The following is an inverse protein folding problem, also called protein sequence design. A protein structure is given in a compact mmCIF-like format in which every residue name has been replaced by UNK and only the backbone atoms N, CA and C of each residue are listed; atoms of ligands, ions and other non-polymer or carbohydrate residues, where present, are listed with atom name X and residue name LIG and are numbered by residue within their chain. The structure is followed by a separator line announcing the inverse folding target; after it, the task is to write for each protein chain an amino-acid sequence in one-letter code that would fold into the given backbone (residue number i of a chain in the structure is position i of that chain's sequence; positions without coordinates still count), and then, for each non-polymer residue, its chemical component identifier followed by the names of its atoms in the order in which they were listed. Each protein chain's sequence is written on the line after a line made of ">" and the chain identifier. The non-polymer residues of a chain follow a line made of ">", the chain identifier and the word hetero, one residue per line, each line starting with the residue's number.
data_IF_164049856873
#
_entry.id   IF_164049856873
#
_cell.length_a   1.000
_cell.length_b   1.000
_cell.length_c   1.000
_cell.angle_alpha   90.00
_cell.angle_beta   90.00
_cell.angle_gamma   90.00
#
_symmetry.space_group_name_H-M   'P 1'
#
loop_
_entity.id
_entity.type
_entity.pdbx_description
1 polymer ?
#
# COMPACT_ATOMS: atom_id res chain seq x y z
N UNK A 1 45.99 -35.50 28.47
CA UNK A 1 45.16 -34.92 27.59
C UNK A 1 44.07 -35.40 27.68
N UNK A 2 43.06 -36.30 28.93
CA UNK A 2 42.03 -36.07 28.97
C UNK A 2 41.15 -35.03 29.86
N UNK A 3 41.77 -34.58 30.43
CA UNK A 3 41.10 -33.19 31.10
C UNK A 3 40.67 -31.64 30.18
N UNK A 4 42.04 -32.25 29.65
CA UNK A 4 41.51 -30.53 28.10
C UNK A 4 40.56 -31.02 26.80
N UNK A 5 39.96 -32.02 27.19
CA UNK A 5 38.90 -32.75 26.21
C UNK A 5 37.58 -32.37 26.72
N UNK A 6 37.67 -32.67 27.81
CA UNK A 6 36.72 -32.45 28.93
C UNK A 6 36.26 -30.94 29.45
N UNK A 7 37.23 -30.15 29.14
CA UNK A 7 36.68 -28.75 29.48
C UNK A 7 36.50 -27.86 28.27
N UNK A 8 37.36 -28.32 26.98
CA UNK A 8 36.87 -27.50 25.88
C UNK A 8 35.14 -28.42 25.48
N UNK A 9 34.63 -29.76 25.32
CA UNK A 9 33.49 -29.97 25.54
C UNK A 9 32.60 -29.38 26.38
N UNK A 10 32.71 -28.50 27.53
CA UNK A 10 32.13 -28.47 29.03
C UNK A 10 32.12 -26.71 27.87
N UNK A 11 32.66 -25.89 27.79
CA UNK A 11 32.84 -24.82 26.99
C UNK A 11 32.52 -24.56 25.89
N UNK A 12 32.82 -25.53 25.38
CA UNK A 12 31.00 -25.68 23.79
C UNK A 12 29.98 -25.77 24.60
N UNK A 13 29.73 -26.26 25.24
CA UNK A 13 28.10 -26.36 26.15
C UNK A 13 27.38 -25.49 26.83
N UNK A 14 28.37 -24.91 27.22
CA UNK A 14 28.00 -23.42 27.78
C UNK A 14 28.02 -22.35 26.67
N UNK A 15 28.70 -22.10 25.43
CA UNK A 15 28.75 -21.27 24.44
C UNK A 15 27.68 -21.52 23.85
N UNK A 16 26.66 -22.41 23.85
CA UNK A 16 25.93 -22.90 22.92
C UNK A 16 24.63 -22.50 23.89
N UNK A 17 24.45 -22.69 25.31
CA UNK A 17 23.60 -22.75 25.81
C UNK A 17 23.18 -21.00 26.31
N UNK A 18 24.59 -19.91 26.90
CA UNK A 18 23.89 -18.76 26.28
C UNK A 18 24.02 -18.00 25.03
N UNK A 19 24.18 -18.33 24.31
CA UNK A 19 23.70 -17.62 22.64
C UNK A 19 22.40 -18.24 22.39
N UNK A 20 21.86 -19.33 23.04
CA UNK A 20 19.96 -19.46 22.64
C UNK A 20 19.36 -18.46 24.01
N UNK A 21 20.20 -18.46 25.03
CA UNK A 21 19.08 -17.57 26.14
C UNK A 21 19.25 -16.22 25.25
N UNK A 22 20.23 -15.39 24.71
CA UNK A 22 20.40 -14.15 24.05
C UNK A 22 19.50 -14.21 22.63
N UNK A 23 19.20 -14.97 22.10
CA UNK A 23 18.09 -15.03 20.97
C UNK A 23 17.22 -15.31 21.61
N UNK A 24 16.76 -16.03 22.50
CA UNK A 24 15.34 -16.35 22.89
C UNK A 24 14.92 -14.61 23.76
N UNK A 25 15.66 -14.10 24.23
CA UNK A 25 15.65 -12.60 24.89
C UNK A 25 15.56 -11.27 24.02
N UNK A 26 15.93 -11.48 22.73
CA UNK A 26 15.72 -10.86 21.79
C UNK A 26 14.47 -10.99 20.46
N UNK A 27 14.15 -12.17 20.51
CA UNK A 27 13.03 -13.07 20.19
C UNK A 27 11.32 -12.68 21.04
N UNK A 28 11.98 -12.64 22.49
CA UNK A 28 10.67 -12.31 22.98
C UNK A 28 10.52 -10.00 23.23
N UNK A 29 11.67 -9.85 22.83
CA UNK A 29 10.98 -8.41 22.67
C UNK A 29 11.20 -8.09 20.84
N UNK A 30 11.28 -8.55 20.26
CA UNK A 30 10.85 -9.04 18.94
C UNK A 30 9.55 -8.77 18.80
N UNK A 31 8.62 -9.56 19.61
CA UNK A 31 7.34 -10.21 19.66
C UNK A 31 6.59 -8.88 20.28
N UNK A 32 7.10 -8.54 21.64
CA UNK A 32 6.28 -7.63 22.39
C UNK A 32 5.91 -6.41 21.56
N UNK A 33 7.45 -5.61 20.84
CA UNK A 33 7.59 -4.83 20.17
C UNK A 33 6.79 -4.69 18.76
N UNK A 34 6.20 -5.84 18.28
CA UNK A 34 5.45 -6.35 17.27
C UNK A 34 3.86 -6.22 17.73
N UNK A 35 3.96 -6.81 18.76
CA UNK A 35 2.63 -6.71 19.11
C UNK A 35 2.20 -5.23 19.53
N UNK A 36 2.86 -4.14 20.20
CA UNK A 36 2.55 -3.13 20.26
C UNK A 36 2.49 -2.22 19.17
N UNK A 37 3.37 -2.28 18.24
CA UNK A 37 3.97 -1.30 17.28
C UNK A 37 3.05 -1.78 15.82
N UNK A 38 3.24 -3.17 15.31
CA UNK A 38 2.67 -4.14 14.32
C UNK A 38 2.08 -5.14 14.28
N UNK A 39 0.82 -4.91 15.16
CA UNK A 39 0.08 -6.20 15.41
C UNK A 39 -0.61 -6.79 13.98
N UNK A 40 -0.56 -5.28 13.05
CA UNK A 40 -1.30 -5.83 11.85
C UNK A 40 -0.36 -5.45 10.43
N UNK A 41 0.46 -6.86 10.01
CA UNK A 41 1.64 -7.04 8.80
C UNK A 41 0.31 -6.39 8.05
N UNK A 42 -0.50 -6.29 7.18
CA UNK A 42 -1.30 -5.76 6.34
C UNK A 42 -1.16 -3.85 6.23
N UNK A 43 -0.67 -3.09 7.60
CA UNK A 43 -0.52 -1.70 7.51
C UNK A 43 0.70 -1.92 8.07
N UNK A 44 1.17 -2.37 8.85
CA UNK A 44 2.53 -1.90 9.73
C UNK A 44 3.93 -3.20 8.98
N UNK A 45 4.92 -2.84 8.60
CA UNK A 45 5.98 -3.90 8.48
C UNK A 45 6.76 -3.97 9.62
N UNK A 46 7.13 -4.96 10.24
CA UNK A 46 8.09 -5.20 11.16
C UNK A 46 8.18 -6.66 11.01
N UNK A 47 9.11 -7.25 10.13
CA UNK A 47 9.46 -8.51 9.74
C UNK A 47 11.20 -8.49 10.64
N UNK A 48 10.74 -8.61 11.78
CA UNK A 48 12.62 -8.69 12.13
C UNK A 48 12.76 -10.21 12.93
N UNK A 49 13.87 -10.82 13.03
CA UNK A 49 14.20 -12.34 13.01
C UNK A 49 15.44 -11.93 13.70
N UNK A 50 15.62 -13.01 15.08
CA UNK A 50 16.83 -13.34 15.81
C UNK A 50 17.49 -14.26 15.75
N UNK A 51 19.02 -14.86 15.25
CA UNK A 51 19.20 -15.61 14.97
C UNK A 51 20.69 -15.66 15.88
N UNK A 52 21.41 -16.97 16.00
CA UNK A 52 22.43 -17.47 16.50
C UNK A 52 23.88 -17.16 15.69
N UNK A 53 24.62 -15.91 15.88
CA UNK A 53 25.97 -15.80 15.20
C UNK A 53 27.02 -16.09 16.09
N UNK A 54 27.27 -16.85 16.52
CA UNK A 54 28.73 -16.95 17.55
C UNK A 54 28.09 -16.42 18.30
N UNK A 55 29.02 -15.61 19.27
CA UNK A 55 28.57 -15.03 20.66
C UNK A 55 27.88 -14.03 20.57
N UNK A 56 26.84 -13.48 19.23
CA UNK A 56 26.29 -12.37 18.90
C UNK A 56 25.07 -12.87 18.51
N UNK A 57 23.85 -11.71 18.68
CA UNK A 57 22.42 -12.15 17.95
C UNK A 57 22.52 -11.76 16.70
N UNK A 58 22.67 -12.09 15.78
CA UNK A 58 22.32 -11.35 14.47
C UNK A 58 20.43 -11.33 14.15
N UNK A 59 20.72 -10.08 14.29
CA UNK A 59 19.14 -9.35 14.10
C UNK A 59 18.81 -8.89 12.60
N UNK A 60 17.94 -9.88 12.16
CA UNK A 60 17.97 -9.57 10.58
C UNK A 60 16.37 -9.50 10.06
N UNK A 61 15.89 -8.86 8.66
CA UNK A 61 15.26 -8.41 8.40
C UNK A 61 14.36 -7.72 7.66
N UNK A 62 13.15 -6.51 7.51
CA UNK A 62 12.93 -5.63 7.32
C UNK A 62 11.67 -5.20 8.00
N UNK A 63 12.01 -3.65 8.16
CA UNK A 63 11.02 -2.57 8.66
C UNK A 63 10.43 -1.15 7.94
N UNK A 64 9.26 -0.96 8.12
CA UNK A 64 9.16 0.54 8.13
C UNK A 64 8.89 1.57 8.72
N UNK A 65 9.70 1.56 10.23
CA UNK A 65 9.39 1.74 11.23
C UNK A 65 10.41 1.79 12.18
N UNK A 66 11.42 2.95 11.73
CA UNK A 66 12.76 3.28 11.84
C UNK A 66 12.67 3.54 13.78
N UNK A 67 11.76 3.79 14.24
CA UNK A 67 11.87 4.37 15.99
C UNK A 67 11.87 2.93 16.71
N UNK A 68 11.06 1.86 16.01
CA UNK A 68 10.74 0.68 16.34
C UNK A 68 12.24 0.00 16.67
N UNK A 69 12.90 -0.24 15.42
CA UNK A 69 14.38 -0.64 14.81
C UNK A 69 15.04 0.04 15.92
N UNK A 70 15.29 1.43 16.34
CA UNK A 70 16.01 2.06 17.65
C UNK A 70 15.79 1.77 18.72
N UNK A 71 14.44 1.57 19.22
CA UNK A 71 13.91 0.82 20.30
C UNK A 71 14.74 -0.52 20.76
N UNK A 72 14.33 -1.48 19.54
CA UNK A 72 15.11 -2.91 19.82
C UNK A 72 16.62 -2.93 19.72
N UNK A 73 17.17 -2.23 19.14
CA UNK A 73 18.83 -1.77 19.44
C UNK A 73 18.86 -1.22 20.85
N UNK A 74 18.48 -0.25 20.96
CA UNK A 74 18.44 -0.13 22.90
C UNK A 74 18.35 -1.03 23.78
N UNK A 75 17.38 -2.14 23.51
CA UNK A 75 17.01 -2.69 24.40
C UNK A 75 18.23 -3.51 24.36
N UNK A 76 18.92 -4.17 23.46
CA UNK A 76 19.53 -4.77 23.21
C UNK A 76 21.28 -4.86 23.85
N UNK A 77 21.12 -2.93 23.96
CA UNK A 77 22.51 -2.56 24.48
C UNK A 77 22.59 -2.30 26.49
N UNK A 78 21.03 -2.24 26.42
CA UNK A 78 20.96 -2.11 27.66
C UNK A 78 20.84 -3.29 28.88
N UNK A 79 20.53 -4.54 27.90
CA UNK A 79 20.79 -5.61 28.70
C UNK A 79 21.96 -6.48 28.05
N UNK A 80 23.33 -5.50 27.80
CA UNK A 80 24.73 -5.98 27.45
C UNK A 80 24.32 -7.63 26.13
N UNK A 81 23.58 -7.67 25.42
CA UNK A 81 23.60 -8.56 24.21
C UNK A 81 24.29 -8.13 23.15
N UNK A 82 25.60 -8.63 22.66
CA UNK A 82 25.80 -8.59 21.40
C UNK A 82 25.09 -8.87 20.20
N UNK A 83 25.07 -7.62 19.41
CA UNK A 83 24.39 -7.42 18.26
C UNK A 83 25.13 -7.64 17.00
N UNK A 84 24.43 -7.97 15.65
CA UNK A 84 24.85 -8.03 14.39
C UNK A 84 23.73 -7.14 14.04
N UNK A 85 23.37 -6.10 13.45
CA UNK A 85 22.47 -5.72 13.06
C UNK A 85 22.10 -5.40 11.73
N UNK A 86 21.61 -6.31 11.15
CA UNK A 86 21.02 -6.44 9.44
C UNK A 86 19.74 -6.00 9.08
N UNK A 87 19.10 -5.32 10.07
CA UNK A 87 17.53 -5.23 9.59
C UNK A 87 17.58 -4.00 8.57
N UNK A 88 16.87 -4.28 7.89
CA UNK A 88 16.75 -3.21 6.39
C UNK A 88 15.68 -1.96 6.57
N UNK A 89 16.03 -0.70 6.96
CA UNK A 89 14.87 0.28 7.18
C UNK A 89 14.23 0.62 5.89
N UNK A 90 13.14 0.58 5.21
CA UNK A 90 12.69 0.41 4.23
C UNK A 90 12.23 2.49 3.70
N UNK A 91 12.10 2.51 2.65
CA UNK A 91 12.74 2.62 1.53
C UNK A 91 14.29 2.38 1.46
N UNK A 92 14.82 1.77 0.61
CA UNK A 92 16.56 1.63 0.39
C UNK A 92 16.67 2.36 -0.61
N UNK A 93 18.22 2.81 -0.82
CA UNK A 93 18.90 2.49 -2.21
C UNK A 93 17.77 4.00 -2.88
N UNK A 94 17.86 3.76 -4.20
CA UNK A 94 16.97 4.42 -5.40
C UNK A 94 15.88 4.48 -5.03
N UNK A 95 14.91 3.74 -4.18
CA UNK A 95 13.80 3.96 -4.06
C UNK A 95 13.81 5.28 -2.87
N UNK A 96 14.71 5.60 -2.11
CA UNK A 96 14.33 6.92 -1.56
C UNK A 96 14.33 8.23 -2.04
N UNK A 97 14.73 8.10 -3.45
CA UNK A 97 14.64 9.36 -4.52
C UNK A 97 13.03 9.56 -4.64
N UNK A 98 12.67 8.37 -4.93
CA UNK A 98 11.32 7.99 -5.84
C UNK A 98 10.16 7.44 -4.53
N UNK A 99 10.58 7.58 -3.67
CA UNK A 99 9.31 6.89 -2.56
C UNK A 99 7.83 6.73 -2.40
N UNK A 100 7.37 7.34 -3.96
CA UNK A 100 5.92 7.46 -4.45
C UNK A 100 5.74 6.70 -5.32
N UNK A 101 4.14 6.48 -5.98
CA UNK A 101 4.18 6.09 -7.41
C UNK A 101 2.72 6.94 -7.12
N UNK A 102 2.05 6.84 -8.60
CA UNK A 102 0.99 7.26 -8.78
C UNK A 102 0.18 6.35 -9.83
N UNK A 103 -1.17 5.94 -9.40
CA UNK A 103 -1.62 4.40 -9.90
C UNK A 103 -1.98 5.34 -11.49
N UNK A 104 -1.77 4.52 -12.79
CA UNK A 104 -1.83 5.09 -14.18
C UNK A 104 -2.68 4.18 -14.86
N UNK A 105 -3.39 3.56 -14.37
CA UNK A 105 -4.38 2.37 -14.89
C UNK A 105 -5.35 2.70 -14.23
N UNK A 106 -7.04 2.30 -14.66
CA UNK A 106 -8.18 2.35 -14.08
C UNK A 106 -8.12 1.66 -12.59
N UNK A 107 -7.51 0.09 -12.79
CA UNK A 107 -7.50 -0.34 -11.80
C UNK A 107 -6.60 -1.28 -11.40
N UNK A 108 -5.15 -0.92 -10.95
CA UNK A 108 -4.32 -1.76 -10.29
C UNK A 108 -4.60 -3.03 -9.64
N UNK A 109 -4.02 -4.16 -9.53
CA UNK A 109 -3.60 -5.06 -8.58
C UNK A 109 -2.82 -5.29 -7.88
N UNK A 110 -3.10 -5.43 -6.46
CA UNK A 110 -2.06 -5.56 -5.62
C UNK A 110 -2.17 -7.03 -5.06
N UNK A 111 -0.96 -7.58 -4.85
CA UNK A 111 -1.17 -9.33 -4.57
C UNK A 111 -0.31 -9.27 -3.31
N UNK A 112 -0.54 -10.81 -2.20
CA UNK A 112 0.04 -10.94 -1.92
C UNK A 112 1.25 -11.03 -1.67
N UNK A 113 1.89 -11.63 -2.52
CA UNK A 113 3.59 -11.90 -3.46
C UNK A 113 3.88 -11.18 -4.22
N UNK A 114 5.41 -11.01 -4.85
CA UNK A 114 5.79 -10.68 -5.81
C UNK A 114 5.28 -11.12 -7.10
N UNK A 115 4.01 -11.76 -7.27
CA UNK A 115 4.36 -12.59 -8.74
C UNK A 115 2.53 -12.81 -9.42
N UNK A 116 2.34 -12.91 -9.93
CA UNK A 116 1.23 -12.81 -10.60
C UNK A 116 0.59 -13.70 -10.65
N UNK A 117 0.43 -15.16 -10.17
CA UNK A 117 -0.17 -16.00 -9.39
C UNK A 117 -0.34 -16.11 -7.72
N UNK A 118 0.07 -15.42 -7.14
CA UNK A 118 -0.27 -14.59 -5.88
C UNK A 118 -1.62 -14.27 -5.92
N UNK A 119 -2.48 -14.82 -4.80
CA UNK A 119 -3.83 -13.83 -4.30
C UNK A 119 -3.79 -12.43 -4.23
N UNK A 120 -5.11 -12.17 -4.79
CA UNK A 120 -5.09 -10.76 -5.00
C UNK A 120 -5.73 -10.35 -3.75
N UNK A 121 -4.80 -9.08 -3.15
CA UNK A 121 -5.12 -8.71 -1.79
C UNK A 121 -6.14 -7.79 -2.00
N UNK A 122 -6.47 -7.03 -2.65
CA UNK A 122 -6.56 -5.38 -2.84
C UNK A 122 -6.47 -4.67 -4.50
N UNK A 123 -7.24 -3.85 -4.45
CA UNK A 123 -7.08 -2.84 -5.81
C UNK A 123 -6.54 -1.23 -5.13
N UNK A 124 -6.47 -0.91 -6.16
CA UNK A 124 -5.67 1.31 -6.34
C UNK A 124 -6.00 1.30 -7.39
N UNK A 125 -7.14 2.27 -7.54
CA UNK A 125 -7.63 2.94 -8.39
C UNK A 125 -6.88 4.46 -9.31
N UNK A 126 -7.36 4.44 -10.34
CA UNK A 126 -6.37 5.73 -11.40
C UNK A 126 -6.05 6.91 -10.16
N UNK A 127 -4.97 7.49 -10.18
CA UNK A 127 -4.68 8.81 -9.32
C UNK A 127 -4.60 8.10 -8.05
N UNK A 128 -4.64 7.33 -7.34
CA UNK A 128 -4.22 6.82 -5.96
C UNK A 128 -2.69 7.24 -5.86
N UNK A 129 -2.42 7.95 -4.79
CA UNK A 129 -0.59 8.03 -4.86
C UNK A 129 -0.31 6.87 -3.69
N UNK A 130 0.71 6.15 -4.08
CA UNK A 130 1.24 5.32 -3.49
C UNK A 130 2.74 5.45 -2.67
N UNK A 131 2.86 5.12 -1.75
CA UNK A 131 4.23 4.90 -1.10
C UNK A 131 5.16 3.67 -1.42
N UNK A 132 6.45 3.98 -1.61
CA UNK A 132 6.70 2.64 -2.28
C UNK A 132 7.83 2.36 -1.38
N UNK A 133 7.91 0.75 -1.08
CA UNK A 133 8.72 0.22 -0.32
C UNK A 133 9.98 -0.19 -0.28
N UNK A 134 9.78 -1.28 -1.26
CA UNK A 134 10.47 -2.14 -1.46
C UNK A 134 10.47 -2.79 -3.74
N UNK A 135 11.32 -3.53 -3.80
CA UNK A 135 11.20 -3.82 -5.83
C UNK A 135 12.13 -5.56 -5.11
N UNK A 136 11.30 -6.01 -6.21
CA UNK A 136 11.28 -7.56 -6.16
C UNK A 136 11.24 -8.31 -7.72
N UNK A 137 11.72 -7.83 -8.59
CA UNK A 137 12.17 -8.02 -10.07
C UNK A 137 11.00 -6.53 -10.30
N UNK A 138 10.21 -7.60 -11.22
CA UNK A 138 8.92 -6.49 -11.84
C UNK A 138 8.16 -5.87 -11.19
N UNK A 139 7.87 -6.33 -9.75
CA UNK A 139 7.00 -6.02 -8.42
C UNK A 139 7.24 -5.42 -7.75
N UNK A 140 7.26 -4.28 -7.22
CA UNK A 140 7.07 -3.10 -5.96
C UNK A 140 5.59 -3.33 -4.68
N UNK A 141 6.52 -3.64 -3.57
CA UNK A 141 6.01 -3.35 -2.32
C UNK A 141 5.35 -1.87 -2.41
N UNK A 142 4.14 -1.89 -2.56
CA UNK A 142 3.35 -0.98 -2.42
C UNK A 142 2.66 -0.41 -1.20
N UNK A 143 2.39 0.85 -0.60
CA UNK A 143 1.36 0.84 0.44
C UNK A 143 0.74 1.93 -0.18
N UNK A 144 -0.71 1.22 -0.09
CA UNK A 144 -2.34 2.49 -0.47
C UNK A 144 -2.84 3.39 0.17
N UNK A 145 -3.41 4.83 0.27
CA UNK A 145 -3.70 5.85 1.09
C UNK A 145 -4.44 5.33 2.06
N UNK A 146 -5.22 3.80 2.28
CA UNK A 146 -5.76 3.46 3.44
C UNK A 146 -4.63 2.88 4.22
N UNK A 147 -3.26 2.91 4.33
CA UNK A 147 -2.16 2.25 5.06
C UNK A 147 -1.98 0.63 4.40
N UNK A 148 -2.81 -0.45 3.46
CA UNK A 148 -2.70 -1.13 3.38
C UNK A 148 -1.51 -1.68 2.45
N UNK A 149 -0.95 -2.42 2.64
CA UNK A 149 0.46 -3.48 2.19
C UNK A 149 -0.03 -4.52 0.91
N UNK A 150 0.97 -4.19 -0.59
CA UNK A 150 0.48 -5.16 -1.45
C UNK A 150 1.77 -5.21 -2.38
N UNK A 151 1.70 -5.93 -3.28
CA UNK A 151 2.75 -6.02 -4.19
C UNK A 151 1.92 -5.49 -5.65
N UNK A 152 2.70 -5.08 -6.14
CA UNK A 152 1.63 -4.34 -7.48
C UNK A 152 3.06 -4.31 -8.69
N UNK A 153 2.41 -4.78 -9.95
CA UNK A 153 3.13 -5.19 -10.96
C UNK A 153 3.76 -3.34 -11.85
N UNK A 154 4.85 -3.47 -11.92
CA UNK A 154 5.67 -2.08 -12.68
C UNK A 154 4.82 -1.41 -13.47
N UNK A 155 4.02 -2.09 -14.15
CA UNK A 155 2.92 -1.52 -15.36
C UNK A 155 2.01 -0.34 -14.48
N UNK A 156 1.51 -0.64 -12.84
CA UNK A 156 -0.03 -0.74 -12.11
C UNK A 156 0.81 1.07 -12.19
N UNK A 157 1.44 1.64 -11.87
CA UNK A 157 2.12 3.20 -11.43
C UNK A 157 3.15 3.65 -12.10
N UNK A 158 2.93 5.17 -12.29
CA UNK A 158 4.28 5.60 -12.44
C UNK A 158 5.20 6.00 -11.11
N UNK A 159 6.16 5.80 -11.19
CA UNK A 159 7.36 6.20 -9.84
C UNK A 159 7.38 7.29 -9.97
N UNK A 160 7.07 7.96 -9.16
CA UNK A 160 7.09 9.98 -7.89
C UNK A 160 7.84 9.85 -7.39
N UNK A 161 8.48 11.13 -7.36
CA UNK A 161 9.31 11.97 -5.94
C UNK A 161 8.04 12.81 -5.56
N UNK A 162 8.65 13.58 -4.55
CA UNK A 162 7.65 14.55 -3.33
C UNK A 162 7.50 15.78 -4.52
N UNK A 163 7.91 15.68 -5.56
CA UNK A 163 7.97 17.53 -6.09
C UNK A 163 6.69 16.66 -7.24
N UNK A 164 6.93 15.38 -7.77
CA UNK A 164 5.89 14.81 -8.64
C UNK A 164 4.48 14.83 -8.27
N UNK A 165 4.41 14.17 -6.84
CA UNK A 165 3.66 14.45 -5.61
C UNK A 165 2.69 15.35 -5.35
N UNK A 166 3.41 16.48 -4.94
CA UNK A 166 2.91 17.74 -4.82
C UNK A 166 2.59 18.30 -5.98
N UNK A 167 2.77 18.38 -7.20
CA UNK A 167 2.35 18.80 -8.58
C UNK A 167 1.23 18.41 -8.73
N UNK A 168 0.90 17.24 -8.98
CA UNK A 168 0.09 16.38 -8.88
C UNK A 168 -1.36 16.30 -8.14
N UNK A 169 -1.36 16.73 -6.86
CA UNK A 169 -1.87 16.87 -5.70
C UNK A 169 -2.37 18.41 -5.84
N UNK A 170 -1.47 19.43 -6.06
CA UNK A 170 -2.06 20.43 -6.39
C UNK A 170 -2.44 21.10 -8.07
N UNK A 171 -2.41 20.29 -8.61
CA UNK A 171 -3.52 20.31 -9.82
C UNK A 171 -4.92 20.75 -9.75
N UNK A 172 -5.13 21.00 -10.81
CA UNK A 172 -6.85 20.33 -11.22
C UNK A 172 -6.88 19.11 -11.15
N UNK A 173 -8.08 18.64 -10.99
CA UNK A 173 -7.87 17.17 -10.80
C UNK A 173 -9.92 16.78 -11.31
N UNK A 174 -9.85 16.01 -11.86
CA UNK A 174 -11.41 15.11 -12.17
C UNK A 174 -11.65 14.21 -11.42
N UNK A 175 -12.73 14.02 -10.49
CA UNK A 175 -13.26 12.36 -9.92
C UNK A 175 -13.89 11.92 -10.93
N UNK A 176 -14.20 10.81 -11.64
CA UNK A 176 -14.88 9.79 -12.21
C UNK A 176 -16.16 9.52 -11.22
N UNK A 177 -17.47 9.56 -11.80
CA UNK A 177 -18.34 9.74 -10.94
C UNK A 177 -19.38 8.44 -11.52
N UNK A 178 -19.44 8.48 -13.11
CA UNK A 178 -20.02 7.39 -13.58
C UNK A 178 -19.33 6.12 -13.32
N UNK A 179 -20.46 4.73 -12.99
CA UNK A 179 -20.12 3.79 -13.06
C UNK A 179 -18.52 3.03 -14.06
N UNK A 180 -18.81 3.43 -15.10
CA UNK A 180 -17.69 3.70 -16.47
C UNK A 180 -17.72 4.63 -16.86
N UNK A 181 -16.42 4.70 -17.66
CA UNK A 181 -16.09 5.83 -18.33
C UNK A 181 -15.25 5.59 -19.08
N UNK A 182 -14.53 6.26 -20.29
CA UNK A 182 -13.69 6.27 -20.83
C UNK A 182 -12.45 7.69 -21.53
N UNK A 183 -11.13 7.67 -21.33
CA UNK A 183 -10.99 8.47 -21.78
C UNK A 183 -10.36 8.51 -23.70
N UNK A 184 -10.60 9.31 -24.05
CA UNK A 184 -11.05 9.51 -25.80
C UNK A 184 -9.62 10.24 -26.16
N UNK A 185 -9.49 9.87 -27.68
CA UNK A 185 -8.01 11.00 -28.41
C UNK A 185 -8.75 12.44 -28.43
N UNK A 186 -9.91 11.87 -29.43
CA UNK A 186 -10.53 13.64 -29.70
C UNK A 186 -11.95 13.32 -28.62
N UNK A 187 -12.02 14.72 -28.78
CA UNK A 187 -13.60 15.37 -27.90
C UNK A 187 -14.52 14.50 -28.84
N UNK A 188 -14.69 13.41 -29.08
CA UNK A 188 -15.99 12.60 -29.32
C UNK A 188 -15.66 10.79 -29.28
N UNK A 189 -16.89 10.44 -28.92
CA UNK A 189 -17.23 9.22 -28.44
C UNK A 189 -16.22 7.86 -29.45
N UNK A 190 -16.74 8.36 -30.94
CA UNK A 190 -16.17 7.52 -32.23
C UNK A 190 -14.56 7.66 -32.25
N UNK A 191 -13.92 8.29 -31.17
CA UNK A 191 -12.48 8.20 -31.45
C UNK A 191 -11.71 7.18 -30.34
N UNK A 192 -10.53 7.15 -30.88
CA UNK A 192 -9.93 5.87 -29.93
C UNK A 192 -9.92 5.60 -28.92
N UNK A 193 -10.16 4.84 -28.12
CA UNK A 193 -9.96 4.91 -26.27
C UNK A 193 -8.73 4.82 -25.91
N UNK A 194 -8.21 6.13 -25.16
CA UNK A 194 -7.33 5.89 -24.48
C UNK A 194 -6.73 4.60 -23.76
N UNK A 195 -7.84 5.10 -22.61
CA UNK A 195 -7.61 4.31 -21.39
C UNK A 195 -9.36 4.09 -21.21
N UNK A 196 -9.95 3.16 -20.56
CA UNK A 196 -10.98 2.84 -19.65
C UNK A 196 -10.81 3.74 -18.11
N UNK A 197 -12.37 3.92 -17.66
CA UNK A 197 -11.99 4.60 -16.09
C UNK A 197 -13.68 3.82 -15.35
N UNK A 198 -12.88 4.06 -14.11
CA UNK A 198 -14.11 3.31 -12.93
C UNK A 198 -14.32 4.68 -12.31
N UNK A 199 -15.70 4.06 -11.35
CA UNK A 199 -15.95 5.52 -10.24
C UNK A 199 -14.70 5.47 -9.73
N UNK A 200 -14.65 6.94 -9.12
CA UNK A 200 -13.15 7.08 -8.58
C UNK A 200 -12.25 6.95 -8.84
N UNK A 201 -11.50 7.11 -10.24
CA UNK A 201 -10.81 7.44 -10.94
C UNK A 201 -10.25 9.07 -10.73
N UNK A 202 -9.06 9.06 -10.86
CA UNK A 202 -8.71 10.90 -10.70
C UNK A 202 -7.72 11.18 -11.51
N UNK A 203 -8.03 11.93 -12.36
CA UNK A 203 -7.19 12.34 -13.41
C UNK A 203 -6.70 13.96 -13.64
N UNK A 204 -5.64 14.13 -14.19
CA UNK A 204 -6.06 15.90 -14.24
C UNK A 204 -6.14 16.32 -14.90
N UNK A 205 -7.47 17.80 -14.78
CA UNK A 205 -7.96 18.48 -15.69
C UNK A 205 -8.72 19.14 -14.67
N UNK A 206 -9.37 20.45 -15.67
CA UNK A 206 -9.78 21.51 -15.07
C UNK A 206 -11.85 21.26 -15.90
N UNK A 207 -12.38 21.17 -14.85
CA UNK A 207 -13.98 21.41 -14.88
C UNK A 207 -14.77 22.51 -15.98
N UNK A 208 -15.23 22.06 -16.83
CA UNK A 208 -16.04 23.05 -17.51
C UNK A 208 -17.45 23.08 -17.81
N UNK A 209 -18.27 24.14 -17.53
CA UNK A 209 -19.83 23.85 -17.85
C UNK A 209 -19.83 23.94 -19.19
N UNK A 210 -21.04 23.53 -19.77
CA UNK A 210 -21.22 23.90 -21.17
C UNK A 210 -20.54 22.86 -22.12
N UNK A 211 -19.91 21.81 -21.77
CA UNK A 211 -19.27 21.24 -22.63
C UNK A 211 -19.06 20.02 -22.76
N UNK A 212 -19.37 19.55 -24.15
CA UNK A 212 -19.11 17.24 -23.95
C UNK A 212 -18.15 16.93 -23.22
N UNK A 213 -16.74 17.76 -23.91
CA UNK A 213 -16.25 16.76 -23.72
C UNK A 213 -14.91 17.48 -22.62
N UNK A 214 -14.15 17.40 -21.54
CA UNK A 214 -13.02 17.82 -20.84
C UNK A 214 -11.50 17.38 -21.10
N UNK A 215 -10.69 18.19 -21.24
CA UNK A 215 -9.13 17.43 -21.38
C UNK A 215 -8.80 16.99 -19.99
N UNK A 216 -8.37 15.97 -20.00
CA UNK A 216 -7.83 15.06 -19.20
C UNK A 216 -6.39 14.73 -19.71
N UNK A 217 -5.64 14.48 -18.65
CA UNK A 217 -3.99 14.00 -18.60
C UNK A 217 -4.07 12.65 -17.35
N UNK A 218 -4.10 11.55 -17.99
CA UNK A 218 -3.63 10.33 -17.09
C UNK A 218 -2.47 10.55 -16.34
N UNK A 219 -2.02 9.89 -14.69
CA UNK A 219 -0.72 9.97 -13.79
C UNK A 219 0.80 9.53 -14.92
N UNK A 220 0.59 8.97 -16.24
CA UNK A 220 1.98 8.90 -16.63
C UNK A 220 2.18 9.88 -17.92
N UNK A 221 1.12 11.35 -18.01
CA UNK A 221 1.59 11.80 -19.40
C UNK A 221 0.30 11.56 -20.52
N UNK A 222 -0.58 10.92 -20.47
CA UNK A 222 -1.06 10.28 -21.39
C UNK A 222 -2.02 11.05 -21.52
N UNK A 223 -2.32 11.93 -22.74
CA UNK A 223 -3.27 12.80 -22.73
C UNK A 223 -5.10 12.89 -23.72
N UNK A 224 -6.11 12.84 -23.30
CA UNK A 224 -7.08 12.64 -24.15
C UNK A 224 -8.01 13.66 -23.71
N UNK A 225 -9.71 13.11 -23.82
CA UNK A 225 -10.95 14.15 -23.75
C UNK A 225 -11.77 12.54 -22.89
N UNK A 226 -12.59 13.24 -22.01
CA UNK A 226 -13.23 12.54 -20.77
C UNK A 226 -14.55 13.30 -21.38
N UNK A 227 -16.02 12.24 -21.26
CA UNK A 227 -17.41 13.28 -21.16
C UNK A 227 -17.39 14.16 -20.14
N UNK A 228 -17.77 15.09 -20.13
CA UNK A 228 -18.29 15.96 -19.05
C UNK A 228 -19.40 15.52 -17.82
N UNK A 229 -19.99 14.76 -18.13
CA UNK A 229 -21.20 14.39 -17.54
C UNK A 229 -20.90 12.99 -16.80
N UNK A 230 -19.37 12.48 -17.11
CA UNK A 230 -19.12 11.08 -16.03
C UNK A 230 -18.33 11.71 -14.95
N UNK A 231 -17.96 12.66 -14.86
CA UNK A 231 -17.11 13.15 -13.63
C UNK A 231 -17.16 14.51 -12.99
N UNK A 232 -16.58 14.97 -12.10
CA UNK A 232 -16.82 16.14 -11.23
C UNK A 232 -15.96 16.68 -11.14
N UNK A 233 -15.62 17.89 -10.26
CA UNK A 233 -14.14 18.65 -9.84
C UNK A 233 -14.19 18.00 -8.84
N UNK A 234 -12.39 17.46 -8.49
CA UNK A 234 -11.83 16.38 -7.21
C UNK A 234 -12.33 17.30 -5.95
N UNK A 235 -12.01 19.11 -6.26
CA UNK A 235 -11.86 19.55 -4.77
C UNK A 235 -13.97 19.65 -4.36
N UNK A 236 -14.39 19.39 -5.17
CA UNK A 236 -15.98 19.30 -4.75
C UNK A 236 -15.94 17.91 -4.00
N UNK A 237 -15.39 17.00 -4.53
CA UNK A 237 -15.74 15.85 -3.94
C UNK A 237 -15.10 15.69 -2.51
N UNK A 238 -13.67 16.16 -2.36
CA UNK A 238 -13.24 16.45 -1.20
C UNK A 238 -13.78 17.33 0.02
N UNK A 239 -14.51 18.99 -0.16
CA UNK A 239 -15.30 18.77 0.40
C UNK A 239 -16.91 18.84 0.44
N UNK A 240 -17.11 17.52 0.41
CA UNK A 240 -18.16 17.21 0.89
C UNK A 240 -18.61 16.91 2.10
N UNK A 241 -19.69 17.23 2.66
CA UNK A 241 -20.18 17.32 3.89
C UNK A 241 -20.13 15.56 4.29
N UNK A 242 -20.47 15.38 5.59
CA UNK A 242 -20.17 13.68 5.62
C UNK A 242 -21.43 13.03 5.38
N UNK A 243 -21.27 11.51 4.82
CA UNK A 243 -22.03 11.17 3.85
C UNK A 243 -23.24 10.62 4.18
N UNK A 244 -24.44 11.41 3.89
CA UNK A 244 -25.25 10.84 4.84
C UNK A 244 -25.83 9.26 3.86
N UNK A 245 -26.58 8.94 4.80
CA UNK A 245 -26.90 7.26 4.61
C UNK A 245 -27.82 6.90 3.95
N UNK A 246 -28.47 7.90 3.28
CA UNK A 246 -28.91 7.59 1.77
C UNK A 246 -28.00 7.58 0.70
N UNK A 247 -27.18 8.70 0.89
CA UNK A 247 -26.13 8.69 -0.08
C UNK A 247 -25.39 7.29 -0.52
N UNK A 248 -24.72 6.80 0.58
CA UNK A 248 -24.02 5.97 0.30
C UNK A 248 -24.97 4.41 -0.05
N UNK A 249 -26.45 4.47 0.63
CA UNK A 249 -26.61 3.73 0.25
C UNK A 249 -27.04 3.60 -1.01
N UNK A 250 -27.38 4.50 -1.75
CA UNK A 250 -27.71 4.53 -3.44
C UNK A 250 -26.42 4.56 -4.06
N UNK A 251 -25.31 4.53 -3.52
CA UNK A 251 -23.94 4.08 -4.18
C UNK A 251 -23.79 2.76 -4.42
N UNK A 252 -24.02 1.79 -3.26
CA UNK A 252 -24.37 1.07 -3.01
C UNK A 252 -25.68 -0.30 -4.11
N UNK A 253 -26.31 0.69 -3.92
CA UNK A 253 -27.49 0.33 -5.64
C UNK A 253 -27.24 0.20 -6.38
N UNK A 254 -26.22 0.92 -7.30
CA UNK A 254 -25.68 1.14 -7.90
C UNK A 254 -24.68 -0.20 -8.36
N UNK A 255 -24.33 -0.81 -7.69
CA UNK A 255 -23.50 -1.94 -7.65
C UNK A 255 -24.25 -3.29 -7.47
N UNK A 256 -25.37 -2.83 -7.37
CA UNK A 256 -25.99 -4.46 -7.15
C UNK A 256 -25.92 -5.04 -8.88
N UNK A 257 -25.83 -6.46 -8.49
CA UNK A 257 -25.84 -7.38 -9.72
C UNK A 257 -24.14 -7.56 -10.15
N UNK A 258 -23.44 -6.98 -9.82
CA UNK A 258 -21.83 -6.63 -9.89
C UNK A 258 -21.38 -8.49 -9.60
N UNK A 259 -20.78 -8.96 -10.18
CA UNK A 259 -20.14 -9.94 -9.79
C UNK A 259 -19.24 -9.85 -8.65
N UNK A 260 -19.09 -11.09 -7.72
CA UNK A 260 -18.41 -10.97 -6.16
C UNK A 260 -16.97 -11.20 -6.80
N UNK A 261 -16.14 -10.46 -6.33
CA UNK A 261 -14.14 -10.34 -6.74
C UNK A 261 -13.75 -10.53 -5.63
N UNK A 262 -12.92 -11.62 -5.16
CA UNK A 262 -12.17 -11.62 -4.03
C UNK A 262 -11.31 -10.70 -4.56
N UNK A 263 -10.59 -10.07 -2.98
CA UNK A 263 -9.84 -8.92 -3.15
C UNK A 263 -9.68 -7.71 -3.90
N UNK A 264 -11.10 -7.52 -4.49
CA UNK A 264 -11.63 -6.21 -5.30
C UNK A 264 -11.83 -5.33 -4.62
N UNK A 265 -12.08 -4.07 -5.38
CA UNK A 265 -12.37 -2.68 -4.59
C UNK A 265 -12.29 -1.59 -6.01
N UNK A 266 -13.07 -2.03 -6.63
CA UNK A 266 -13.37 -0.99 -8.06
C UNK A 266 -14.64 -1.22 -8.78
N UNK A 267 -15.11 -0.64 -9.44
CA UNK A 267 -16.90 -0.69 -9.95
C UNK A 267 -16.19 -2.10 -10.83
N UNK A 268 -14.94 -2.61 -11.12
CA UNK A 268 -15.04 -4.01 -12.07
C UNK A 268 -15.24 -4.96 -11.41
N UNK A 269 -15.35 -5.13 -9.53
CA UNK A 269 -15.80 -6.06 -9.09
C UNK A 269 -15.26 -6.01 -7.54
N UNK A 270 -16.04 -6.30 -6.32
CA UNK A 270 -15.95 -5.97 -5.13
C UNK A 270 -15.90 -7.40 -4.41
N UNK A 271 -14.99 -7.50 -3.43
CA UNK A 271 -15.43 -8.38 -2.34
C UNK A 271 -16.71 -7.73 -1.04
N UNK A 272 -16.72 -8.26 0.12
CA UNK A 272 -17.90 -7.88 0.99
C UNK A 272 -17.47 -5.92 1.65
N UNK A 273 -15.78 -6.36 2.08
CA UNK A 273 -15.06 -5.34 2.71
C UNK A 273 -14.80 -3.90 1.55
N UNK A 274 -14.53 -4.37 0.19
CA UNK A 274 -14.07 -3.68 -1.34
C UNK A 274 -15.89 -3.20 -1.54
N UNK A 275 -16.73 -3.75 -0.98
CA UNK A 275 -18.02 -3.11 -1.20
C UNK A 275 -18.07 -1.82 -0.57
N UNK A 276 -18.50 -2.11 0.57
CA UNK A 276 -18.47 -1.14 1.86
C UNK A 276 -17.42 -0.19 1.50
N UNK A 277 -15.67 -0.07 1.31
CA UNK A 277 -15.33 0.71 1.02
C UNK A 277 -15.59 1.99 0.14
N UNK A 278 -15.84 1.75 -1.34
CA UNK A 278 -15.93 1.68 -2.29
C UNK A 278 -17.52 2.52 -2.58
N UNK A 279 -18.53 2.22 -1.38
CA UNK A 279 -19.77 2.69 -1.17
C UNK A 279 -19.63 3.62 -0.50
N UNK A 280 -18.66 3.83 0.34
CA UNK A 280 -18.29 4.95 1.56
C UNK A 280 -17.36 6.06 0.52
N UNK A 281 -16.36 5.46 -0.26
CA UNK A 281 -15.33 6.53 -1.13
C UNK A 281 -15.82 7.29 -2.06
N UNK A 282 -17.22 6.86 -2.90
CA UNK A 282 -17.59 8.08 -3.44
C UNK A 282 -18.54 8.91 -2.86
N UNK A 283 -18.76 8.73 -1.78
CA UNK A 283 -19.11 10.02 -0.99
C UNK A 283 -17.88 10.65 -0.25
N UNK A 284 -16.63 10.20 -0.16
CA UNK A 284 -15.71 11.19 0.79
C UNK A 284 -15.20 10.65 1.65
N UNK A 285 -15.77 8.95 2.06
CA UNK A 285 -14.80 8.38 3.05
C UNK A 285 -14.20 7.49 2.74
N UNK A 286 -13.23 7.16 3.44
CA UNK A 286 -11.72 6.27 2.90
C UNK A 286 -11.90 5.40 4.42
N UNK A 287 -12.72 3.98 4.12
CA UNK A 287 -12.63 2.97 4.78
C UNK A 287 -11.49 2.12 5.07
N UNK A 288 -10.89 1.76 5.91
CA UNK A 288 -10.01 0.52 5.77
C UNK A 288 -10.64 -0.50 5.03
N UNK A 289 -9.47 -1.55 4.48
CA UNK A 289 -9.65 -2.35 3.28
C UNK A 289 -10.16 -3.60 3.85
N UNK A 290 -9.89 -3.83 5.34
CA UNK A 290 -10.85 -4.85 5.37
C UNK A 290 -11.84 -5.25 6.23
N UNK A 291 -12.65 -6.06 5.97
CA UNK A 291 -13.77 -6.68 7.28
C UNK A 291 -13.50 -5.96 8.66
N UNK A 292 -12.52 -7.44 9.02
CA UNK A 292 -11.93 -6.87 10.10
C UNK A 292 -11.27 -5.92 11.13
N UNK A 293 -10.53 -4.70 10.16
CA UNK A 293 -10.17 -2.84 10.65
C UNK A 293 -11.66 -2.46 10.41
N UNK A 294 -12.56 -2.70 9.37
CA UNK A 294 -14.08 -1.96 9.43
C UNK A 294 -14.93 -1.85 10.58
N UNK A 295 -14.75 -2.62 11.27
CA UNK A 295 -15.86 -2.83 12.41
C UNK A 295 -15.08 -2.16 13.49
N UNK A 296 -14.34 -1.38 13.63
CA UNK A 296 -13.63 -0.40 14.59
C UNK A 296 -13.62 0.63 14.42
N UNK A 297 -13.86 1.14 13.57
CA UNK A 297 -14.39 2.86 12.92
C UNK A 297 -15.42 3.32 13.36
#
# INVERSE_FOLDING_TARGET
>A
MTNFLRFAIISLLFMACNSEKQVHKMESQIHDLKAEFAPDKRVKLFEVEAAPQGKAVLLKGKTNLPDVKARLLSFASQNEVAIIDSIRVLPEGELKKRPFGIVNVSVANLRSQPKHSAELSTQALMGAVLRVWEQEGDFFLVQTPDDYFGWMDDGGFVPADSNRVHNFLASERLIVVSSFAFVFSEPSFASQKVSDLVAGDILQGAYSQGTDFLPAVLPDGRKGFVAAEDVRPFAEWLDQPEPQADAVIAAGLEMMGRPYLWGGTSGKGMDCSGFTKMAYFLNGVQLPRDASQQVHV
#
